data_IF_137981049878
#
_entry.id   IF_137981049878
#
_cell.length_a   1.000
_cell.length_b   1.000
_cell.length_c   1.000
_cell.angle_alpha   90.00
_cell.angle_beta   90.00
_cell.angle_gamma   90.00
#
_symmetry.space_group_name_H-M   'P 1'
#
loop_
_entity.id
_entity.type
_entity.pdbx_description
1 polymer ?
#
# COMPACT_ATOMS: atom_id res chain seq x y z
N UNK A 1 -7.83 9.83 -26.81
CA UNK A 1 -7.55 10.79 -25.84
C UNK A 1 -6.54 11.83 -26.21
N UNK A 2 -7.13 12.52 -25.23
CA UNK A 2 -7.10 14.15 -25.42
C UNK A 2 -5.64 14.20 -24.63
N UNK A 3 -4.97 14.96 -25.71
CA UNK A 3 -3.29 15.36 -25.69
C UNK A 3 -3.11 15.98 -24.17
N UNK A 4 -4.58 17.04 -24.14
CA UNK A 4 -4.32 17.60 -22.46
C UNK A 4 -4.38 16.52 -21.82
N UNK A 5 -5.15 16.08 -21.41
CA UNK A 5 -4.97 15.07 -20.11
C UNK A 5 -4.32 14.41 -20.17
N UNK A 6 -3.57 13.92 -21.14
CA UNK A 6 -2.42 13.07 -21.06
C UNK A 6 -0.91 13.49 -20.37
N UNK A 7 -0.89 14.89 -20.88
CA UNK A 7 0.07 15.60 -20.41
C UNK A 7 -0.27 16.22 -18.80
N UNK A 8 -1.15 16.40 -18.45
CA UNK A 8 -2.15 16.31 -16.79
C UNK A 8 -1.64 14.94 -16.15
N UNK A 9 -1.95 14.15 -17.00
CA UNK A 9 -1.25 12.91 -16.25
C UNK A 9 -0.02 12.62 -15.92
N UNK A 10 0.58 12.65 -17.25
CA UNK A 10 2.14 12.91 -16.95
C UNK A 10 2.55 13.55 -15.95
N UNK A 11 2.18 15.09 -15.98
CA UNK A 11 2.88 15.79 -15.13
C UNK A 11 2.60 15.51 -13.82
N UNK A 12 0.64 15.09 -12.98
CA UNK A 12 0.61 14.07 -11.89
C UNK A 12 1.83 13.18 -11.59
N UNK A 13 1.98 12.39 -12.61
CA UNK A 13 2.85 11.03 -12.30
C UNK A 13 4.08 11.64 -12.09
N UNK A 14 4.98 12.38 -12.29
CA UNK A 14 6.00 13.30 -12.33
C UNK A 14 6.12 13.77 -10.91
N UNK A 15 4.78 14.81 -10.83
CA UNK A 15 4.78 14.91 -9.06
C UNK A 15 4.57 13.70 -7.93
N UNK A 16 3.73 12.73 -8.02
CA UNK A 16 3.47 11.70 -7.08
C UNK A 16 4.98 11.03 -6.91
N UNK A 17 5.80 10.83 -8.07
CA UNK A 17 7.00 10.75 -7.92
C UNK A 17 8.27 11.28 -7.45
N UNK A 18 8.13 12.55 -7.64
CA UNK A 18 8.92 13.43 -6.73
C UNK A 18 8.58 13.63 -5.37
N UNK A 19 7.49 13.23 -4.72
CA UNK A 19 6.66 13.10 -3.48
C UNK A 19 7.62 12.70 -2.76
N UNK A 20 7.94 12.99 -1.34
CA UNK A 20 8.27 12.29 -0.01
C UNK A 20 7.66 11.22 0.17
N UNK A 21 6.55 10.86 -0.02
CA UNK A 21 5.65 9.50 0.06
C UNK A 21 6.00 8.18 -0.42
N UNK A 22 5.96 9.12 -1.89
CA UNK A 22 6.46 8.08 -2.67
C UNK A 22 8.17 7.69 -3.02
N UNK A 23 8.88 8.39 -2.71
CA UNK A 23 10.09 8.08 -2.26
C UNK A 23 10.71 7.40 -0.97
N UNK A 24 10.27 7.62 0.00
CA UNK A 24 10.09 6.69 1.05
C UNK A 24 9.66 5.24 0.98
N UNK A 25 8.29 5.10 0.28
CA UNK A 25 8.13 4.09 -0.18
C UNK A 25 8.95 3.01 -0.72
N UNK A 26 9.69 3.85 -2.25
CA UNK A 26 10.64 2.96 -2.77
C UNK A 26 11.53 2.83 -1.91
N UNK A 27 12.20 3.52 -0.82
CA UNK A 27 13.63 3.54 0.06
C UNK A 27 13.57 2.01 0.33
N UNK A 28 11.88 1.93 1.29
CA UNK A 28 11.54 1.10 2.34
C UNK A 28 11.61 -0.57 1.20
N UNK A 29 10.95 -0.40 -0.01
CA UNK A 29 10.66 -1.23 -0.51
C UNK A 29 12.31 -1.93 -1.71
N UNK A 30 13.14 -1.24 -2.08
CA UNK A 30 14.39 -1.79 -2.01
C UNK A 30 15.30 -2.03 -0.90
N UNK A 31 15.08 -2.12 0.31
CA UNK A 31 15.58 -2.61 1.47
C UNK A 31 14.80 -3.79 1.37
N UNK A 32 13.73 -3.63 1.74
CA UNK A 32 13.19 -5.05 1.42
C UNK A 32 13.36 -6.35 0.32
N UNK A 33 13.11 -5.63 -0.39
CA UNK A 33 14.21 -6.19 -1.98
C UNK A 33 15.52 -7.22 -1.64
N UNK A 34 16.22 -6.29 -0.95
CA UNK A 34 17.40 -7.26 -0.75
C UNK A 34 17.62 -8.02 0.26
N UNK A 35 16.26 -8.72 0.92
CA UNK A 35 16.41 -9.73 1.37
C UNK A 35 15.06 -10.53 1.02
N UNK A 36 15.22 -11.34 0.40
CA UNK A 36 14.49 -12.19 -0.71
C UNK A 36 13.01 -13.26 0.28
N UNK A 37 13.73 -13.54 1.35
CA UNK A 37 12.67 -14.75 2.21
C UNK A 37 11.88 -13.50 2.63
N UNK A 38 12.57 -12.25 3.20
CA UNK A 38 11.52 -11.11 4.13
C UNK A 38 10.28 -10.79 3.06
N UNK A 39 10.91 -10.39 1.62
CA UNK A 39 9.71 -9.78 0.57
C UNK A 39 8.97 -10.90 0.60
N UNK A 40 9.30 -12.56 0.57
CA UNK A 40 8.43 -13.59 0.18
C UNK A 40 7.26 -13.69 1.30
N UNK A 41 7.65 -13.02 2.41
CA UNK A 41 6.75 -13.55 3.68
C UNK A 41 5.63 -11.99 4.19
N UNK A 42 5.96 -11.17 3.56
CA UNK A 42 5.78 -9.69 3.41
C UNK A 42 4.48 -9.80 2.30
N UNK A 43 4.80 -10.47 0.88
CA UNK A 43 3.21 -10.78 -0.16
C UNK A 43 2.64 -12.14 0.28
N UNK A 44 3.16 -12.86 1.06
CA UNK A 44 2.47 -13.56 2.16
C UNK A 44 1.51 -12.87 3.31
N UNK A 45 1.68 -12.54 3.71
CA UNK A 45 1.10 -11.42 5.18
C UNK A 45 -0.02 -10.91 3.99
N UNK A 46 0.27 -10.16 3.36
CA UNK A 46 -0.68 -9.33 2.92
C UNK A 46 -1.62 -9.82 2.09
N UNK A 47 -1.15 -11.27 1.27
CA UNK A 47 -2.54 -12.04 0.89
C UNK A 47 -3.43 -12.63 1.84
N UNK A 48 -2.40 -12.87 2.94
CA UNK A 48 -3.99 -13.60 3.97
C UNK A 48 -4.37 -12.54 4.27
N UNK A 49 -4.26 -11.50 4.64
CA UNK A 49 -5.07 -10.11 5.58
C UNK A 49 -5.87 -10.02 4.56
N UNK A 50 -5.95 -9.76 3.00
CA UNK A 50 -6.73 -9.66 2.21
C UNK A 50 -7.88 -10.59 2.40
N UNK A 51 -7.75 -12.20 2.18
CA UNK A 51 -8.60 -13.11 1.68
C UNK A 51 -9.65 -12.49 3.51
N UNK A 52 -8.30 -12.71 4.43
CA UNK A 52 -9.45 -12.61 5.87
C UNK A 52 -10.44 -11.14 5.97
N UNK A 53 -10.11 -9.99 5.02
CA UNK A 53 -10.83 -8.44 4.92
C UNK A 53 -11.76 -9.00 3.89
N UNK A 54 -11.47 -9.86 2.73
CA UNK A 54 -12.59 -9.98 1.97
C UNK A 54 -13.50 -11.45 1.50
N UNK A 55 -12.90 -12.20 2.32
CA UNK A 55 -13.81 -13.09 2.47
C UNK A 55 -15.12 -13.51 3.21
N UNK A 56 -15.74 -14.07 2.92
CA UNK A 56 -17.19 -14.19 3.23
C UNK A 56 -17.52 -14.60 4.57
N UNK A 57 -17.22 -15.55 5.03
CA UNK A 57 -16.89 -15.87 6.71
C UNK A 57 -16.01 -15.65 7.15
N UNK A 58 -15.88 -14.62 7.29
CA UNK A 58 -14.70 -14.13 8.22
C UNK A 58 -15.20 -13.78 9.80
N UNK A 59 -14.71 -14.70 10.71
CA UNK A 59 -14.83 -14.55 12.39
C UNK A 59 -13.60 -14.22 12.88
N UNK A 60 -14.12 -13.46 14.14
CA UNK A 60 -13.41 -13.37 15.36
C UNK A 60 -11.92 -13.95 15.20
N UNK A 61 -12.74 -15.08 15.76
CA UNK A 61 -11.51 -15.95 15.85
C UNK A 61 -10.13 -16.10 15.21
N UNK A 62 -10.23 -15.89 13.63
CA UNK A 62 -9.37 -16.24 12.71
C UNK A 62 -8.50 -14.98 12.85
N UNK A 63 -9.29 -13.66 12.67
CA UNK A 63 -8.33 -12.51 12.91
C UNK A 63 -7.52 -12.51 14.10
N UNK A 64 -7.92 -12.86 15.32
CA UNK A 64 -7.49 -13.13 16.30
C UNK A 64 -6.61 -13.90 15.78
N UNK A 65 -6.18 -14.75 15.65
CA UNK A 65 -5.45 -16.08 15.51
C UNK A 65 -4.04 -15.29 13.97
N UNK A 66 -4.45 -14.82 13.19
CA UNK A 66 -3.96 -14.31 12.48
C UNK A 66 -2.79 -12.92 12.86
N UNK A 67 -3.51 -12.27 13.71
CA UNK A 67 -2.86 -11.57 14.26
C UNK A 67 -1.74 -11.94 15.35
N UNK A 68 -1.91 -13.05 16.15
CA UNK A 68 -0.89 -13.08 17.18
C UNK A 68 0.18 -14.10 15.84
N UNK A 69 -0.09 -14.62 15.32
CA UNK A 69 0.58 -15.42 13.86
C UNK A 69 1.70 -14.25 13.51
N UNK A 70 1.04 -13.51 13.55
CA UNK A 70 2.13 -12.29 12.53
C UNK A 70 2.50 -11.16 13.72
N UNK A 71 2.52 -11.26 15.00
CA UNK A 71 2.90 -10.20 15.66
C UNK A 71 4.51 -9.70 16.15
N UNK A 72 4.82 -11.24 16.01
CA UNK A 72 6.91 -10.50 15.80
C UNK A 72 7.33 -10.61 14.53
N UNK A 73 6.54 -11.17 13.20
CA UNK A 73 6.71 -10.46 11.75
C UNK A 73 6.12 -9.07 11.66
N UNK A 74 5.12 -8.39 12.47
CA UNK A 74 5.21 -7.21 12.40
C UNK A 74 6.02 -6.22 12.98
N UNK A 75 7.00 -6.87 14.06
CA UNK A 75 7.72 -6.16 15.02
C UNK A 75 8.85 -5.97 14.76
N UNK A 76 9.83 -6.75 13.03
CA UNK A 76 10.55 -6.78 12.67
C UNK A 76 10.79 -5.16 12.05
N UNK A 77 11.68 -4.55 12.12
CA UNK A 77 11.79 -2.77 11.75
C UNK A 77 11.62 -2.72 10.28
N UNK A 78 12.21 -3.78 9.43
CA UNK A 78 12.51 -3.79 8.22
C UNK A 78 10.61 -3.75 7.29
N UNK A 79 10.13 -4.83 7.94
CA UNK A 79 8.41 -5.05 7.99
C UNK A 79 7.64 -3.81 8.49
N UNK A 80 7.92 -3.33 9.81
CA UNK A 80 7.38 -2.05 10.34
C UNK A 80 7.23 -1.10 9.25
N UNK A 81 8.67 -0.41 8.80
CA UNK A 81 8.99 0.59 7.94
C UNK A 81 8.16 0.51 6.77
N UNK A 82 8.35 -1.13 5.80
CA UNK A 82 7.54 -0.90 4.81
C UNK A 82 6.61 -0.99 4.85
N UNK A 83 5.49 -1.74 5.87
CA UNK A 83 4.33 -1.45 5.74
C UNK A 83 3.65 -0.04 5.72
N UNK A 84 4.29 1.02 6.77
CA UNK A 84 4.01 2.05 7.26
C UNK A 84 4.26 2.75 6.09
N UNK A 85 5.60 2.25 5.28
CA UNK A 85 5.29 3.41 3.85
C UNK A 85 4.96 3.25 2.79
N UNK A 86 4.07 2.02 2.76
CA UNK A 86 3.36 1.64 1.81
C UNK A 86 1.87 1.72 1.94
N UNK A 87 1.28 1.64 3.32
CA UNK A 87 0.11 2.24 3.60
C UNK A 87 0.26 3.87 3.44
N UNK A 88 0.89 4.87 3.79
CA UNK A 88 1.12 6.33 3.91
C UNK A 88 1.19 6.71 1.79
N UNK A 89 1.40 5.99 0.81
CA UNK A 89 1.85 5.80 -0.66
C UNK A 89 0.18 5.50 -0.78
N UNK A 90 -0.43 4.15 -0.58
CA UNK A 90 -1.79 3.63 -0.74
C UNK A 90 -2.94 5.08 -0.36
N UNK A 91 -2.60 5.84 0.94
CA UNK A 91 -3.68 7.07 1.35
C UNK A 91 -3.59 7.87 0.51
N UNK A 92 -2.18 8.34 -0.28
CA UNK A 92 -2.28 9.62 -0.78
C UNK A 92 -2.60 9.09 -2.44
N UNK A 93 -2.72 7.70 -2.67
CA UNK A 93 -3.18 7.55 -4.12
C UNK A 93 -4.65 7.86 -4.22
N UNK A 94 -5.13 7.05 -2.74
CA UNK A 94 -7.03 6.93 -2.50
C UNK A 94 -7.11 8.49 -2.15
N UNK A 95 -6.21 9.53 -1.51
CA UNK A 95 -6.72 10.77 -1.82
C UNK A 95 -6.79 11.76 -3.44
N UNK A 96 -5.74 11.61 -3.73
CA UNK A 96 -6.03 11.97 -4.85
C UNK A 96 -6.81 11.55 -5.84
N UNK A 97 -7.44 10.24 -5.78
CA UNK A 97 -8.21 9.93 -6.69
C UNK A 97 -9.89 10.23 -5.95
N UNK A 98 -10.17 10.52 -4.96
CA UNK A 98 -11.70 10.92 -4.52
C UNK A 98 -11.55 12.61 -4.70
N UNK A 99 -10.20 13.26 -4.52
CA UNK A 99 -9.61 14.31 -5.18
C UNK A 99 -10.30 14.59 -6.20
N UNK A 100 -10.06 14.12 -7.14
CA UNK A 100 -10.35 13.77 -9.03
C UNK A 100 -12.35 13.92 -8.65
N UNK A 101 -12.39 12.51 -8.47
CA UNK A 101 -13.61 12.46 -8.58
C UNK A 101 -15.19 13.16 -8.06
N UNK A 102 -14.39 13.86 -6.76
CA UNK A 102 -15.75 15.03 -5.89
C UNK A 102 -15.26 16.58 -6.95
N UNK A 103 -14.58 16.57 -7.64
CA UNK A 103 -14.29 17.65 -8.21
C UNK A 103 -15.12 17.37 -9.53
N UNK A 104 -15.25 16.22 -9.58
CA UNK A 104 -16.86 16.00 -11.10
C UNK A 104 -17.68 15.56 -10.86
N UNK A 105 -18.38 16.17 -9.61
CA UNK A 105 -19.33 15.81 -8.94
C UNK A 105 -20.47 14.71 -9.02
N UNK A 106 -19.37 13.32 -9.15
CA UNK A 106 -19.49 12.06 -10.02
C UNK A 106 -20.24 11.53 -8.84
N UNK A 107 -21.77 10.80 -9.10
CA UNK A 107 -22.64 10.83 -8.20
C UNK A 107 -23.19 9.15 -7.96
#
# INVERSE_FOLDING_TARGET
MSSSIDRAMNQLILAIRDSDTYKEYMTQLERVKQQPELKNQIDDYRARNFELQTGPDVRFEQIDQFEREYECFRENPYVADFLAAELAFCRMMQDINISITEAMHFE
#
